data_IF_502847352919
#
_entry.id   IF_502847352919
#
_cell.length_a   1.000
_cell.length_b   1.000
_cell.length_c   1.000
_cell.angle_alpha   90.00
_cell.angle_beta   90.00
_cell.angle_gamma   90.00
#
_symmetry.space_group_name_H-M   'P 1'
#
loop_
_entity.id
_entity.type
_entity.pdbx_description
1 polymer ?
#
# COMPACT_ATOMS: atom_id res chain seq x y z
N UNK A 1 2.81 14.73 47.34
CA UNK A 1 3.24 14.01 45.98
C UNK A 1 2.14 14.41 45.13
N UNK A 2 2.06 14.71 44.08
CA UNK A 2 1.06 15.31 42.89
C UNK A 2 0.51 14.42 42.52
N UNK A 3 -0.73 13.91 42.58
CA UNK A 3 -1.50 12.82 42.29
C UNK A 3 -1.89 12.80 40.39
N UNK A 4 -0.98 11.38 40.31
CA UNK A 4 -1.08 11.22 38.65
C UNK A 4 -2.05 11.19 38.18
N UNK A 5 -2.89 11.88 37.01
CA UNK A 5 -4.30 11.76 36.47
C UNK A 5 -4.14 11.20 35.03
N UNK A 6 -3.51 10.62 34.71
CA UNK A 6 -3.49 10.16 33.14
C UNK A 6 -3.20 8.27 33.11
N UNK A 7 -3.24 7.83 34.01
CA UNK A 7 -2.81 6.21 34.30
C UNK A 7 -3.79 5.77 32.83
N UNK A 8 -5.16 6.11 32.90
CA UNK A 8 -6.34 5.42 32.20
C UNK A 8 -5.72 5.69 30.36
N UNK A 9 -5.67 6.51 30.32
CA UNK A 9 -5.10 7.04 28.88
C UNK A 9 -3.76 6.69 28.31
N UNK A 10 -3.13 5.85 29.41
CA UNK A 10 -1.68 5.66 28.75
C UNK A 10 -1.90 3.77 28.93
N UNK A 11 -3.12 3.53 29.02
CA UNK A 11 -3.28 2.14 29.23
C UNK A 11 -3.99 2.05 27.67
N UNK A 12 -4.98 3.05 27.28
CA UNK A 12 -5.63 2.44 26.23
C UNK A 12 -4.52 2.81 25.09
N UNK A 13 -3.41 3.94 24.87
CA UNK A 13 -2.35 3.45 24.07
C UNK A 13 -1.22 2.32 24.15
N UNK A 14 -1.50 1.71 25.29
CA UNK A 14 -0.75 0.06 25.22
C UNK A 14 -1.78 -0.55 24.43
N UNK A 15 -2.88 -0.89 24.72
CA UNK A 15 -3.78 -2.17 24.05
C UNK A 15 -3.89 -1.98 22.91
N UNK A 16 -3.83 -0.24 22.45
CA UNK A 16 -3.84 -0.09 20.86
C UNK A 16 -2.82 -0.82 19.83
N UNK A 17 -1.33 -0.48 20.63
CA UNK A 17 0.20 -1.27 20.26
C UNK A 17 0.11 -2.63 20.14
N UNK A 18 -0.53 -2.89 21.11
CA UNK A 18 -0.50 -4.24 21.17
C UNK A 18 -1.51 -4.81 20.12
N UNK A 19 -2.75 -4.22 19.91
CA UNK A 19 -3.11 -5.15 18.78
C UNK A 19 -2.49 -4.98 17.26
N UNK A 20 -2.35 -3.91 17.22
CA UNK A 20 -1.39 -3.39 15.82
C UNK A 20 -0.44 -4.54 15.92
N UNK A 21 0.19 -4.93 16.40
CA UNK A 21 1.57 -5.47 16.88
C UNK A 21 0.77 -7.33 16.48
N UNK A 22 -0.52 -7.14 17.04
CA UNK A 22 -1.07 -8.65 17.00
C UNK A 22 -1.66 -8.77 15.64
N UNK A 23 -1.65 -7.47 14.96
CA UNK A 23 -2.59 -8.17 13.69
C UNK A 23 -1.40 -8.17 12.12
N UNK A 24 0.05 -7.51 12.84
CA UNK A 24 1.01 -7.52 12.02
C UNK A 24 1.35 -9.28 12.11
N UNK A 25 1.30 -9.89 13.34
CA UNK A 25 1.80 -11.30 13.68
C UNK A 25 0.69 -11.60 12.86
N UNK A 26 -0.77 -11.81 12.54
CA UNK A 26 -1.86 -12.47 11.60
C UNK A 26 -1.10 -12.25 10.49
N UNK A 27 -1.12 -11.09 9.69
CA UNK A 27 -0.64 -11.34 8.79
C UNK A 27 0.61 -12.21 8.07
N UNK A 28 1.72 -11.66 8.93
CA UNK A 28 2.73 -12.74 8.74
C UNK A 28 2.60 -14.39 8.89
N UNK A 29 1.83 -14.86 9.71
CA UNK A 29 1.38 -16.22 9.98
C UNK A 29 0.01 -16.47 8.56
N UNK A 30 -0.25 -15.82 8.08
CA UNK A 30 -1.33 -16.09 6.60
C UNK A 30 -0.44 -15.85 5.74
N UNK A 31 0.45 -15.19 5.29
CA UNK A 31 1.28 -15.10 4.38
C UNK A 31 2.43 -16.49 4.28
N UNK A 32 2.66 -17.32 5.67
CA UNK A 32 3.15 -18.26 5.90
C UNK A 32 4.21 -18.36 5.23
N UNK A 33 4.81 -19.47 4.37
CA UNK A 33 6.22 -20.45 3.94
C UNK A 33 6.55 -19.36 3.03
N UNK A 34 5.69 -18.84 1.80
CA UNK A 34 5.85 -17.79 0.82
C UNK A 34 6.80 -16.28 0.94
N UNK A 35 8.18 -16.77 1.39
CA UNK A 35 9.17 -15.97 1.09
C UNK A 35 9.17 -15.22 0.45
N UNK A 36 8.59 -15.42 -0.70
CA UNK A 36 8.88 -14.43 -2.62
C UNK A 36 7.47 -14.12 -2.47
N UNK A 37 6.52 -14.15 -1.65
CA UNK A 37 5.35 -13.23 -1.49
C UNK A 37 5.33 -11.80 -1.70
N UNK A 38 6.34 -11.26 -1.70
CA UNK A 38 7.00 -9.38 -1.84
C UNK A 38 7.39 -9.28 -2.96
N UNK A 39 7.90 -10.13 -3.40
CA UNK A 39 9.14 -10.08 -4.54
C UNK A 39 7.96 -10.51 -6.05
N UNK A 40 6.91 -11.26 -5.59
CA UNK A 40 5.89 -11.55 -6.71
C UNK A 40 5.04 -10.81 -6.52
N UNK A 41 4.48 -10.06 -5.79
CA UNK A 41 3.76 -8.37 -6.01
C UNK A 41 4.15 -7.57 -6.58
N UNK A 42 5.44 -7.61 -6.53
CA UNK A 42 6.41 -6.55 -7.34
C UNK A 42 6.33 -6.84 -8.22
N UNK A 43 6.49 -7.78 -8.91
CA UNK A 43 6.60 -8.10 -10.04
C UNK A 43 5.17 -8.07 -10.86
N UNK A 44 4.22 -8.78 -10.12
CA UNK A 44 3.13 -8.26 -10.64
C UNK A 44 2.71 -7.24 -10.83
N UNK A 45 2.97 -6.24 -9.87
CA UNK A 45 2.33 -4.83 -10.33
C UNK A 45 3.12 -4.45 -11.98
N UNK A 46 4.42 -4.63 -11.79
CA UNK A 46 5.49 -4.34 -12.69
C UNK A 46 4.63 -4.87 -14.31
N UNK A 47 4.50 -6.33 -14.01
CA UNK A 47 3.69 -6.30 -15.11
C UNK A 47 2.55 -6.09 -15.72
N UNK A 48 1.64 -5.37 -14.88
CA UNK A 48 0.19 -4.76 -15.13
C UNK A 48 1.16 -3.45 -15.58
N UNK A 49 1.89 -2.42 -14.81
CA UNK A 49 2.56 -1.60 -15.48
C UNK A 49 2.94 -1.29 -17.04
N UNK A 50 3.32 -2.79 -17.32
CA UNK A 50 3.59 -2.61 -18.65
C UNK A 50 2.85 -3.54 -18.88
N UNK A 51 1.82 -3.89 -19.36
CA UNK A 51 0.56 -3.80 -19.86
C UNK A 51 -0.48 -2.99 -20.23
N UNK A 52 -0.93 -2.44 -18.88
CA UNK A 52 -0.84 -0.64 -18.81
C UNK A 52 0.06 -0.46 -20.26
N UNK A 53 0.87 0.00 -20.42
CA UNK A 53 1.79 0.46 -21.01
C UNK A 53 1.77 0.62 -22.68
N UNK A 54 1.10 -0.44 -23.03
CA UNK A 54 1.37 -1.65 -24.22
C UNK A 54 -0.03 -0.98 -24.87
N UNK A 55 -0.97 -0.62 -23.63
CA UNK A 55 -2.45 0.00 -24.22
C UNK A 55 -2.52 1.67 -24.30
N UNK A 56 -1.44 1.99 -24.37
CA UNK A 56 -1.41 3.46 -23.76
C UNK A 56 -2.19 4.27 -22.39
N UNK A 57 -1.83 3.08 -21.27
CA UNK A 57 -2.98 3.24 -20.49
C UNK A 57 -4.49 4.18 -20.28
N UNK A 58 -5.31 3.23 -21.78
CA UNK A 58 -6.58 3.60 -22.09
C UNK A 58 -7.38 2.54 -21.99
N UNK A 59 -6.97 1.56 -21.21
CA UNK A 59 -7.69 0.27 -21.11
C UNK A 59 -8.16 0.30 -19.62
N UNK A 60 -9.66 -0.28 -18.83
CA UNK A 60 -9.91 -0.31 -17.41
C UNK A 60 -9.11 -0.85 -16.75
N UNK A 61 -8.78 0.05 -15.30
CA UNK A 61 -7.98 -0.32 -14.45
C UNK A 61 -6.34 0.09 -14.47
N UNK A 62 -5.93 0.54 -15.75
CA UNK A 62 -4.71 1.70 -15.71
C UNK A 62 -4.98 2.94 -15.24
N UNK A 63 -6.00 3.47 -14.82
CA UNK A 63 -6.36 4.72 -13.90
C UNK A 63 -5.81 5.22 -12.57
N UNK A 64 -5.16 4.16 -12.09
CA UNK A 64 -4.23 3.98 -11.25
C UNK A 64 -2.94 4.03 -10.86
N UNK A 65 -2.66 4.88 -12.18
CA UNK A 65 -1.30 5.13 -12.76
C UNK A 65 -1.25 6.69 -13.57
N UNK A 66 -2.17 7.21 -13.85
CA UNK A 66 -2.79 8.31 -13.94
C UNK A 66 -1.97 9.34 -13.86
N UNK A 67 -1.73 9.52 -12.13
CA UNK A 67 -1.88 10.37 -11.25
C UNK A 67 -0.21 10.42 -11.17
N UNK A 68 0.28 9.61 -11.74
CA UNK A 68 1.87 9.12 -11.49
C UNK A 68 2.31 9.58 -12.58
N UNK A 69 1.78 8.99 -13.78
CA UNK A 69 2.60 9.35 -15.12
C UNK A 69 2.43 10.87 -15.56
N UNK A 70 0.58 11.46 -15.40
CA UNK A 70 0.84 12.82 -16.02
C UNK A 70 1.43 13.61 -15.60
N UNK A 71 2.56 13.87 -15.71
CA UNK A 71 3.16 14.99 -14.92
C UNK A 71 4.77 14.87 -16.09
N UNK A 72 5.27 15.95 -15.96
CA UNK A 72 6.75 16.06 -16.55
C UNK A 72 8.02 15.38 -16.48
N UNK A 73 7.82 15.04 -15.32
CA UNK A 73 8.93 14.14 -14.60
C UNK A 73 9.12 12.83 -15.39
N UNK A 74 7.85 12.10 -15.69
CA UNK A 74 7.38 11.11 -16.11
C UNK A 74 7.33 10.85 -17.66
N UNK A 75 7.37 11.69 -18.45
CA UNK A 75 7.38 11.62 -19.64
C UNK A 75 6.43 11.26 -20.87
N UNK A 76 5.41 10.60 -19.81
CA UNK A 76 4.15 9.78 -20.59
C UNK A 76 3.25 10.51 -19.71
N UNK A 77 2.51 11.18 -21.51
CA UNK A 77 1.19 11.84 -21.02
C UNK A 77 0.27 10.84 -21.25
N UNK A 78 -1.02 10.08 -20.58
CA UNK A 78 -2.28 9.79 -21.51
C UNK A 78 -3.33 11.16 -21.30
N UNK A 79 -3.77 11.19 -22.26
CA UNK A 79 -4.86 12.13 -22.90
C UNK A 79 -6.06 11.45 -22.26
N UNK A 80 -6.26 12.40 -21.47
CA UNK A 80 -7.67 11.85 -20.64
C UNK A 80 -9.30 12.73 -20.97
N UNK A 81 -8.86 13.18 -22.40
CA UNK A 81 -10.22 14.43 -23.09
C UNK A 81 -10.51 13.26 -23.65
N UNK A 82 -12.21 13.00 -23.25
CA UNK A 82 -13.44 12.21 -24.52
C UNK A 82 -14.05 13.51 -24.64
#
# INVERSE_FOLDING_TARGET
MKKSKNLRQVGYSMILVSASLLAVLIIGVVIGEDVLYADNMSRNNTAHFNECKANDFKTDGCEIYWDRINNEISGIYVDLEN
#
